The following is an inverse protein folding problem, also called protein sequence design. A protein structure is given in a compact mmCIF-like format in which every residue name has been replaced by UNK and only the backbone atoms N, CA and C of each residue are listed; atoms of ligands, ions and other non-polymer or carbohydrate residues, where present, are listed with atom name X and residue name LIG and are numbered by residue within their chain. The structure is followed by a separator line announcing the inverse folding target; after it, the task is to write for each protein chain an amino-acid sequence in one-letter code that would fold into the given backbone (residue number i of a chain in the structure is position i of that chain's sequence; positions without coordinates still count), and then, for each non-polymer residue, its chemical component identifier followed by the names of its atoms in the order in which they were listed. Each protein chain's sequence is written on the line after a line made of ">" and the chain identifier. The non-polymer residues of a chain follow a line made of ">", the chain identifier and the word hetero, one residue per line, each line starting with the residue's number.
data_IF_608766789371
#
_entry.id   IF_608766789371
#
_cell.length_a   1.000
_cell.length_b   1.000
_cell.length_c   1.000
_cell.angle_alpha   90.00
_cell.angle_beta   90.00
_cell.angle_gamma   90.00
#
_symmetry.space_group_name_H-M   'P 1'
#
loop_
_entity.id
_entity.type
_entity.pdbx_description
1 polymer ?
#
# COMPACT_ATOMS: atom_id res chain seq x y z
N UNK A 1 15.96 4.81 4.20
CA UNK A 1 15.78 4.87 5.79
C UNK A 1 15.45 5.71 6.12
N UNK A 2 14.28 6.13 6.91
CA UNK A 2 14.09 7.68 7.39
C UNK A 2 14.72 7.48 8.75
N UNK A 3 15.19 8.90 9.33
CA UNK A 3 15.44 8.52 10.50
C UNK A 3 14.32 8.46 11.47
N UNK A 4 14.03 7.40 12.85
CA UNK A 4 12.98 7.63 13.31
C UNK A 4 11.96 6.49 13.01
N UNK A 5 11.79 6.09 11.79
CA UNK A 5 11.06 4.78 11.67
C UNK A 5 11.63 3.66 11.28
N UNK A 6 10.99 2.64 11.51
CA UNK A 6 10.97 1.16 11.14
C UNK A 6 10.31 0.87 10.80
N UNK A 7 10.80 0.23 9.11
CA UNK A 7 9.87 -0.29 8.49
C UNK A 7 9.92 -1.92 8.57
N UNK A 8 8.47 -2.92 8.81
CA UNK A 8 8.86 -4.22 8.20
C UNK A 8 7.91 -4.50 7.37
N UNK A 9 8.33 -5.71 6.71
CA UNK A 9 7.33 -6.04 5.42
C UNK A 9 6.63 -7.62 6.36
N UNK A 10 5.46 -7.66 6.24
CA UNK A 10 4.65 -9.15 7.05
C UNK A 10 4.06 -9.56 5.71
N UNK A 11 4.54 -10.99 5.29
CA UNK A 11 3.41 -11.57 4.23
C UNK A 11 2.14 -12.29 4.67
N UNK A 12 1.27 -12.03 3.62
CA UNK A 12 -0.03 -12.14 3.30
C UNK A 12 0.11 -13.58 3.13
N UNK A 13 -1.12 -14.46 4.23
CA UNK A 13 -1.17 -15.42 4.14
C UNK A 13 -2.45 -15.89 3.89
N UNK A 14 -2.99 -17.13 3.10
CA UNK A 14 -4.03 -17.04 2.75
C UNK A 14 -4.45 -18.09 3.41
N UNK A 15 -5.65 -17.98 4.02
CA UNK A 15 -6.84 -18.87 5.06
C UNK A 15 -7.85 -19.78 3.99
N UNK A 16 -8.50 -18.55 3.50
CA UNK A 16 -9.77 -19.38 2.39
C UNK A 16 -9.40 -19.09 0.90
N UNK A 17 -10.08 -19.26 -0.16
CA UNK A 17 -10.15 -18.52 -1.25
C UNK A 17 -10.51 -17.56 -1.32
N UNK A 18 -9.69 -16.65 -1.63
CA UNK A 18 -10.29 -15.08 -1.77
C UNK A 18 -9.95 -14.38 0.01
N UNK A 19 -9.19 -15.02 0.63
CA UNK A 19 -9.17 -14.22 2.13
C UNK A 19 -8.02 -14.54 2.42
N UNK A 20 -7.08 -13.24 2.66
CA UNK A 20 -5.54 -12.96 3.06
C UNK A 20 -5.48 -12.53 4.54
N UNK A 21 -4.34 -13.23 5.54
CA UNK A 21 -4.63 -12.72 6.63
C UNK A 21 -3.16 -12.24 7.42
N UNK A 22 -2.72 -10.98 7.84
CA UNK A 22 -1.46 -11.32 8.63
C UNK A 22 -2.16 -10.36 9.88
N UNK A 23 -1.38 -11.13 10.84
CA UNK A 23 -1.30 -10.28 12.52
C UNK A 23 0.15 -9.25 12.63
N UNK A 24 -0.77 -7.66 12.63
CA UNK A 24 0.75 -6.68 12.71
C UNK A 24 0.73 -6.27 14.33
N UNK A 25 1.83 -6.34 14.77
CA UNK A 25 2.24 -6.03 16.17
C UNK A 25 2.17 -4.19 16.47
N UNK A 26 0.93 -3.98 16.99
CA UNK A 26 0.13 -2.58 17.34
C UNK A 26 1.83 -1.78 17.79
N UNK A 27 2.19 -2.35 18.92
CA UNK A 27 3.29 -2.32 19.92
C UNK A 27 4.39 -3.40 19.72
N UNK A 28 5.62 -2.58 20.36
CA UNK A 28 6.92 -3.52 19.95
C UNK A 28 8.02 -2.93 20.84
N UNK A 29 8.21 -4.39 22.09
CA UNK A 29 9.27 -4.54 22.58
C UNK A 29 10.92 -4.24 22.25
N UNK A 30 11.88 -3.55 22.61
CA UNK A 30 13.06 -3.38 22.32
C UNK A 30 13.39 -2.23 22.72
N UNK A 31 14.93 -1.40 22.76
CA UNK A 31 15.09 -0.52 22.91
C UNK A 31 14.54 0.66 22.81
N UNK A 32 13.38 0.88 21.52
CA UNK A 32 12.91 2.32 21.42
C UNK A 32 11.30 2.19 21.65
N UNK A 33 10.77 0.93 22.28
CA UNK A 33 9.33 0.60 22.68
C UNK A 33 8.56 0.89 21.58
N UNK A 34 8.62 0.82 20.49
CA UNK A 34 8.04 1.56 19.14
C UNK A 34 6.77 1.46 18.98
N UNK A 35 5.48 2.42 18.68
CA UNK A 35 4.22 2.10 18.17
C UNK A 35 3.93 1.76 16.77
N UNK A 36 3.12 1.07 16.37
CA UNK A 36 2.51 1.14 14.57
C UNK A 36 1.72 2.51 14.29
N UNK A 37 2.80 3.06 13.12
CA UNK A 37 2.22 4.78 12.89
C UNK A 37 1.26 3.92 11.82
N UNK A 38 1.71 3.56 10.71
CA UNK A 38 1.05 3.58 9.54
C UNK A 38 1.45 1.99 9.31
N UNK A 39 -0.02 1.70 8.18
CA UNK A 39 0.14 0.27 7.18
C UNK A 39 -0.13 0.73 6.38
N UNK A 40 0.97 0.20 5.24
CA UNK A 40 0.82 0.49 3.69
C UNK A 40 0.46 -0.90 2.70
N UNK A 41 -0.88 -1.12 2.22
CA UNK A 41 -1.04 -2.23 1.49
C UNK A 41 -0.54 -2.28 0.15
N UNK A 42 0.27 -2.99 -0.62
CA UNK A 42 0.50 -2.88 -1.94
C UNK A 42 -0.31 -4.11 -2.25
N UNK A 43 -0.87 -3.57 -3.46
CA UNK A 43 -1.17 -4.92 -4.37
C UNK A 43 -0.72 -4.91 -6.17
N UNK A 44 0.09 -5.91 -6.46
CA UNK A 44 0.28 -5.78 -7.55
C UNK A 44 0.61 -6.88 -8.60
N UNK A 45 0.70 -7.52 -10.03
CA UNK A 45 0.49 -8.06 -10.06
C UNK A 45 1.77 -9.61 -10.13
N UNK A 46 1.14 -10.75 -9.67
CA UNK A 46 2.51 -11.88 -9.37
C UNK A 46 3.05 -12.02 -10.66
N UNK A 47 2.88 -11.73 -11.67
CA UNK A 47 3.95 -12.21 -13.14
C UNK A 47 3.01 -11.47 -13.70
N UNK A 48 4.07 -10.52 -14.87
CA UNK A 48 3.58 -9.38 -15.79
C UNK A 48 4.14 -9.99 -17.35
N UNK A 49 4.49 -10.99 -17.24
CA UNK A 49 4.38 -11.95 -18.94
C UNK A 49 3.30 -12.40 -18.68
N UNK A 50 1.64 -12.77 -18.54
CA UNK A 50 1.03 -12.91 -18.81
C UNK A 50 -0.33 -11.97 -19.69
N UNK A 51 0.17 -10.33 -19.48
CA UNK A 51 -0.20 -9.17 -19.97
C UNK A 51 0.80 -9.28 -21.53
N UNK A 52 1.88 -8.83 -20.81
CA UNK A 52 2.68 -8.29 -21.87
C UNK A 52 4.45 -8.74 -21.68
N UNK A 53 4.94 -10.25 -22.15
CA UNK A 53 6.56 -10.71 -22.18
C UNK A 53 7.62 -9.36 -21.92
N UNK A 54 7.35 -8.25 -22.55
CA UNK A 54 8.53 -7.14 -22.28
C UNK A 54 7.99 -6.18 -21.33
N UNK A 55 7.28 -6.32 -20.35
CA UNK A 55 7.52 -5.64 -18.98
C UNK A 55 8.70 -5.90 -18.09
N UNK A 56 9.69 -5.05 -18.10
CA UNK A 56 10.64 -4.84 -17.27
C UNK A 56 10.23 -4.27 -15.92
N UNK A 57 9.41 -3.60 -15.67
CA UNK A 57 8.54 -3.00 -14.44
C UNK A 57 7.39 -2.83 -13.87
N UNK A 58 7.01 -3.70 -12.85
CA UNK A 58 5.72 -3.83 -11.97
C UNK A 58 5.77 -2.98 -11.11
N UNK A 59 5.07 -1.79 -10.91
CA UNK A 59 4.41 -0.95 -10.17
C UNK A 59 3.33 -1.37 -9.67
N UNK A 60 3.15 -1.23 -8.07
CA UNK A 60 1.90 -1.45 -7.62
C UNK A 60 1.26 -0.57 -7.50
N UNK A 61 -0.45 -0.92 -7.04
CA UNK A 61 -1.51 0.19 -6.11
C UNK A 61 -0.81 0.06 -4.61
N UNK A 62 -0.31 1.31 -4.07
CA UNK A 62 -0.16 1.62 -2.62
C UNK A 62 -1.51 2.34 -2.14
N UNK A 63 -2.15 1.85 -0.45
CA UNK A 63 -2.74 2.76 0.07
C UNK A 63 -2.44 2.67 1.70
N UNK A 64 -2.09 3.71 2.36
CA UNK A 64 -1.82 4.04 3.27
C UNK A 64 -2.48 4.36 4.24
N UNK A 65 -2.64 3.92 5.25
CA UNK A 65 -3.83 3.66 6.70
C UNK A 65 -2.54 4.41 7.80
N UNK A 66 -3.08 5.69 7.71
CA UNK A 66 -2.22 6.19 9.15
C UNK A 66 -3.10 6.15 10.65
N UNK A 67 -2.67 5.13 11.45
CA UNK A 67 -3.37 4.96 12.88
C UNK A 67 -2.73 5.87 13.95
N UNK A 68 -1.53 6.57 13.40
CA UNK A 68 -1.20 7.30 14.47
C UNK A 68 -1.54 9.31 14.10
N UNK A 69 -1.59 10.02 15.29
CA UNK A 69 -1.69 11.57 15.01
C UNK A 69 -0.53 12.44 13.72
N UNK A 70 0.23 11.36 13.58
CA UNK A 70 1.51 12.02 12.71
C UNK A 70 1.08 11.77 10.98
N UNK A 71 2.20 12.64 10.63
CA UNK A 71 1.83 12.48 9.09
C UNK A 71 2.45 11.12 8.13
N UNK A 72 1.93 10.44 7.45
CA UNK A 72 2.27 9.89 6.29
C UNK A 72 3.80 9.37 5.68
N UNK A 73 4.46 8.73 5.66
CA UNK A 73 5.88 8.67 5.41
C UNK A 73 6.23 8.81 4.11
N UNK A 74 4.94 8.01 3.54
CA UNK A 74 5.20 8.41 2.01
C UNK A 74 4.75 9.39 0.89
N UNK A 75 3.76 9.81 1.34
CA UNK A 75 3.43 11.52 0.90
C UNK A 75 2.51 11.92 2.35
N UNK A 76 3.07 13.19 2.52
CA UNK A 76 2.41 14.25 3.17
C UNK A 76 1.43 15.67 2.62
N UNK A 77 1.23 15.13 1.14
CA UNK A 77 0.70 16.27 0.24
C UNK A 77 -1.10 16.04 0.07
N UNK A 78 -1.46 14.63 1.23
CA UNK A 78 -3.02 15.11 0.62
C UNK A 78 -3.48 13.33 1.47
N UNK A 79 -3.91 13.28 2.70
CA UNK A 79 -5.23 12.37 2.79
C UNK A 79 -6.37 12.41 3.03
N UNK A 80 -7.16 11.87 3.20
CA UNK A 80 -8.56 11.43 3.41
C UNK A 80 -8.77 11.54 5.04
N UNK A 81 -9.06 12.41 6.00
CA UNK A 81 -10.09 12.32 7.44
C UNK A 81 -11.11 11.24 7.41
N UNK A 82 -10.92 10.35 8.35
CA UNK A 82 -12.20 9.30 7.97
C UNK A 82 -12.52 8.92 9.74
N UNK A 83 -14.06 8.98 9.96
CA UNK A 83 -14.57 9.49 11.44
C UNK A 83 -15.01 7.87 11.07
N UNK A 84 -14.25 6.96 12.22
CA UNK A 84 -15.12 5.72 12.06
C UNK A 84 -14.58 4.77 11.39
N UNK A 85 -14.85 3.74 11.44
CA UNK A 85 -14.70 2.61 10.55
C UNK A 85 -14.65 2.71 8.66
N UNK A 86 -13.97 2.22 8.26
CA UNK A 86 -13.53 2.43 6.42
C UNK A 86 -13.84 1.60 5.70
N UNK A 87 -15.70 1.55 4.94
CA UNK A 87 -15.62 1.17 3.82
C UNK A 87 -14.93 1.80 2.24
N UNK A 88 -14.47 1.47 1.49
CA UNK A 88 -14.09 1.77 0.21
C UNK A 88 -14.13 0.79 -1.03
N UNK A 89 -14.65 1.09 -1.75
CA UNK A 89 -14.54 0.68 -3.52
C UNK A 89 -13.40 0.63 -4.05
N UNK A 90 -12.23 0.38 -4.33
CA UNK A 90 -11.16 0.81 -4.95
C UNK A 90 -11.37 0.36 -6.46
N UNK A 91 -11.60 0.76 -7.45
CA UNK A 91 -11.73 -0.04 -9.09
C UNK A 91 -9.87 0.64 -9.10
N UNK A 92 -9.60 -0.50 -9.59
CA UNK A 92 -8.11 -0.27 -10.45
C UNK A 92 -7.58 -0.90 -12.04
N UNK A 93 -6.83 0.29 -12.45
CA UNK A 93 -6.96 0.01 -13.83
C UNK A 93 -5.28 -0.43 -14.13
N UNK A 94 -5.11 -1.21 -15.13
CA UNK A 94 -3.90 -1.50 -15.68
C UNK A 94 -3.58 -0.38 -16.54
N UNK A 95 -2.08 -0.05 -16.10
CA UNK A 95 -1.44 0.78 -17.11
C UNK A 95 -0.32 0.82 -17.86
N UNK A 96 0.00 0.38 -18.92
CA UNK A 96 1.14 0.16 -20.11
C UNK A 96 1.89 1.14 -19.82
N UNK A 97 2.85 1.55 -19.37
CA UNK A 97 3.67 2.52 -20.08
C UNK A 97 4.70 2.49 -20.89
N UNK A 98 5.24 2.94 -21.84
CA UNK A 98 6.73 2.90 -22.93
C UNK A 98 7.21 4.05 -22.61
N UNK A 99 8.38 4.17 -21.97
CA UNK A 99 9.68 5.56 -22.41
C UNK A 99 10.27 5.20 -23.38
N UNK A 100 10.06 6.10 -24.27
CA UNK A 100 10.76 6.36 -25.15
C UNK A 100 12.83 6.80 -25.14
N UNK A 101 13.21 7.45 -23.76
CA UNK A 101 14.17 8.14 -23.76
C UNK A 101 15.18 7.13 -22.61
N UNK A 102 16.64 6.82 -22.78
CA UNK A 102 17.19 6.09 -22.33
C UNK A 102 16.82 4.47 -21.85
N UNK A 103 16.72 3.99 -23.03
CA UNK A 103 16.58 2.26 -22.78
C UNK A 103 15.08 2.34 -23.09
N UNK A 104 14.48 1.39 -23.89
CA UNK A 104 12.97 0.94 -24.35
C UNK A 104 12.29 0.60 -22.85
N UNK A 105 12.03 1.03 -21.77
CA UNK A 105 11.73 0.24 -20.60
C UNK A 105 10.15 0.12 -21.31
N UNK A 106 9.24 -0.78 -20.72
CA UNK A 106 8.04 -1.24 -20.58
C UNK A 106 7.81 -0.86 -19.18
N UNK A 107 6.99 -0.22 -18.63
CA UNK A 107 6.61 -0.70 -17.16
C UNK A 107 4.85 -0.69 -17.37
N UNK A 108 4.30 -1.90 -16.05
CA UNK A 108 2.86 -1.68 -15.88
C UNK A 108 3.16 -1.49 -14.52
N UNK A 109 1.47 -0.56 -14.49
CA UNK A 109 1.41 0.69 -13.44
C UNK A 109 -0.15 -0.30 -13.33
N UNK A 110 -0.52 -0.64 -11.33
CA UNK A 110 -1.84 -0.93 -11.51
C UNK A 110 -2.26 0.62 -10.84
N UNK A 111 -3.62 1.26 -11.49
CA UNK A 111 -3.93 2.92 -10.79
C UNK A 111 -4.82 2.57 -10.23
N UNK A 112 -5.05 3.21 -9.26
CA UNK A 112 -6.16 4.18 -8.89
C UNK A 112 -6.98 5.37 -9.60
N UNK A 113 -8.17 6.22 -8.39
CA UNK A 113 -8.41 6.85 -8.80
C UNK A 113 -7.77 8.18 -7.92
N UNK A 114 -6.77 7.97 -7.19
CA UNK A 114 -5.78 8.32 -6.57
C UNK A 114 -4.74 7.65 -5.97
N UNK A 115 -3.32 7.48 -6.46
CA UNK A 115 -1.99 6.82 -6.30
C UNK A 115 -0.87 7.97 -5.88
N UNK A 116 -0.61 7.92 -4.62
CA UNK A 116 -0.63 6.64 -3.80
C UNK A 116 -1.86 7.56 -2.81
N UNK A 117 -2.55 6.65 -2.79
CA UNK A 117 -4.26 6.55 -1.54
C UNK A 117 -3.80 6.71 -0.20
N UNK A 118 -3.86 7.84 0.91
CA UNK A 118 -3.55 7.93 2.16
C UNK A 118 -4.82 8.36 2.81
N UNK A 119 -5.30 7.70 4.09
CA UNK A 119 -6.62 7.67 5.06
C UNK A 119 -5.76 7.55 6.35
N UNK A 120 -6.29 9.08 7.10
CA UNK A 120 -5.88 8.98 8.39
C UNK A 120 -7.07 8.48 9.14
N UNK A 121 -7.20 7.42 9.22
CA UNK A 121 -8.05 6.73 9.67
C UNK A 121 -8.68 6.56 11.37
N UNK A 122 -7.59 7.36 12.02
CA UNK A 122 -7.35 7.67 13.86
C UNK A 122 -8.06 6.18 14.80
N UNK A 123 -9.28 6.36 14.96
CA UNK A 123 -10.12 5.32 15.96
C UNK A 123 -11.13 4.36 15.49
N UNK A 124 -10.72 4.19 13.82
CA UNK A 124 -11.20 3.34 12.82
C UNK A 124 -10.94 1.85 13.73
N UNK A 125 -11.88 0.90 14.12
CA UNK A 125 -11.82 -0.52 14.15
C UNK A 125 -11.65 -1.51 13.01
N UNK A 126 -12.60 -0.98 12.04
CA UNK A 126 -12.45 -1.70 11.18
C UNK A 126 -12.07 -1.00 9.34
N UNK A 127 -11.44 -1.81 8.75
CA UNK A 127 -11.18 -1.05 7.12
C UNK A 127 -11.04 -2.24 6.18
N UNK A 128 -12.63 -2.27 5.58
CA UNK A 128 -12.92 -2.95 4.23
C UNK A 128 -12.52 -2.08 3.67
N UNK A 129 -11.61 -3.12 2.30
CA UNK A 129 -11.48 -2.22 0.73
C UNK A 129 -12.31 -3.70 -0.35
N UNK A 130 -12.67 -3.16 -0.71
CA UNK A 130 -13.10 -4.14 -1.94
C UNK A 130 -13.53 -3.74 -3.40
#
# INVERSE_FOLDING_TARGET
>A
SVPGFHYTTYPLSIRQSNQVEVSVPKEGGGKCDWKLSNITFEVKLKDTSTIAPLIEKNFGFDTTFVIDGNAPQVFDGGYLKISGDLHEKIILFPLLRKRFFSGNANSFYLIGKDDPLTYKTGMAKNINLT
#
